data_IF_165590106619
#
_entry.id   IF_165590106619
#
_cell.length_a   1.000
_cell.length_b   1.000
_cell.length_c   1.000
_cell.angle_alpha   90.00
_cell.angle_beta   90.00
_cell.angle_gamma   90.00
#
_symmetry.space_group_name_H-M   'P 1'
#
loop_
_entity.id
_entity.type
_entity.pdbx_description
1 polymer ?
#
# COMPACT_ATOMS: atom_id res chain seq x y z
N UNK A 1 -4.14 11.55 4.03
CA UNK A 1 -5.06 12.75 4.30
C UNK A 1 -5.45 13.62 4.10
N UNK A 2 -3.81 14.73 4.67
CA UNK A 2 -4.06 16.27 4.90
C UNK A 2 -3.92 16.50 3.02
N UNK A 3 -3.65 16.39 1.93
CA UNK A 3 -3.91 16.56 0.65
C UNK A 3 -4.86 16.67 -0.16
N UNK A 4 -5.88 15.68 0.12
CA UNK A 4 -7.16 15.04 0.14
C UNK A 4 -8.27 16.27 0.84
N UNK A 5 -7.86 16.29 2.16
CA UNK A 5 -8.67 17.50 2.38
C UNK A 5 -8.41 18.82 2.27
N UNK A 6 -7.28 19.28 1.96
CA UNK A 6 -7.18 20.44 1.07
C UNK A 6 -7.52 20.80 -0.52
N UNK A 7 -8.00 19.42 -0.71
CA UNK A 7 -8.24 19.46 -2.39
C UNK A 7 -9.94 19.43 -2.02
N UNK A 8 -10.41 19.11 -0.99
CA UNK A 8 -12.15 19.21 -0.60
C UNK A 8 -12.48 20.15 -0.19
N UNK A 9 -12.00 20.89 0.30
CA UNK A 9 -11.81 22.16 0.96
C UNK A 9 -12.27 23.15 -0.28
N UNK A 10 -12.10 23.10 -1.51
CA UNK A 10 -12.44 24.02 -2.69
C UNK A 10 -13.94 23.61 -3.18
N UNK A 11 -14.14 22.99 -2.74
CA UNK A 11 -15.57 21.85 -3.22
C UNK A 11 -15.52 21.55 -4.79
N UNK A 12 -14.60 20.66 -4.74
CA UNK A 12 -14.83 20.39 -6.18
C UNK A 12 -15.54 19.50 -6.74
N UNK A 13 -16.66 18.89 -5.86
CA UNK A 13 -17.53 17.81 -6.38
C UNK A 13 -19.15 18.80 -6.50
N UNK A 14 -19.71 18.87 -7.64
CA UNK A 14 -20.75 19.19 -7.97
C UNK A 14 -21.77 17.83 -8.22
N UNK A 15 -23.06 18.21 -8.03
CA UNK A 15 -24.35 17.95 -7.91
C UNK A 15 -25.37 18.18 -8.87
N UNK A 16 -26.18 17.81 -9.85
CA UNK A 16 -27.28 17.83 -10.45
C UNK A 16 -28.37 17.03 -10.27
N UNK A 17 -29.61 17.37 -9.96
CA UNK A 17 -30.53 16.05 -10.01
C UNK A 17 -31.66 16.88 -11.53
N UNK A 18 -31.15 16.04 -12.81
CA UNK A 18 -31.88 16.22 -13.40
C UNK A 18 -32.98 15.15 -14.46
N UNK A 19 -34.25 15.90 -14.87
CA UNK A 19 -35.34 15.19 -14.70
C UNK A 19 -35.36 14.85 -16.38
N UNK A 20 -35.85 13.68 -16.98
CA UNK A 20 -35.48 12.74 -18.08
C UNK A 20 -36.86 12.68 -18.56
N UNK A 21 -38.17 13.37 -17.84
CA UNK A 21 -39.46 12.97 -18.47
C UNK A 21 -40.35 11.68 -18.01
N UNK A 22 -41.63 11.90 -17.96
CA UNK A 22 -42.13 10.78 -17.32
C UNK A 22 -41.97 10.57 -15.80
N UNK A 23 -41.73 11.25 -14.87
CA UNK A 23 -41.23 10.87 -13.18
C UNK A 23 -39.83 10.55 -12.68
N UNK A 24 -38.76 10.43 -13.70
CA UNK A 24 -37.35 10.05 -14.06
C UNK A 24 -36.60 10.90 -13.50
N UNK A 25 -35.98 10.59 -12.39
CA UNK A 25 -34.94 12.19 -12.26
C UNK A 25 -33.52 11.07 -11.86
N UNK A 26 -32.70 11.55 -12.72
CA UNK A 26 -30.94 10.99 -12.35
C UNK A 26 -30.19 12.01 -11.67
N UNK A 27 -29.71 11.24 -10.26
CA UNK A 27 -29.45 12.18 -9.27
C UNK A 27 -27.37 12.07 -10.39
N UNK A 28 -26.79 12.85 -10.85
CA UNK A 28 -25.54 12.98 -11.29
C UNK A 28 -24.29 14.05 -10.43
N UNK A 29 -23.60 12.98 -10.15
CA UNK A 29 -21.85 13.89 -9.57
C UNK A 29 -20.64 14.05 -10.59
N UNK A 30 -20.34 15.20 -10.45
CA UNK A 30 -18.57 15.17 -11.44
C UNK A 30 -17.83 16.11 -10.60
N UNK A 31 -16.32 16.16 -10.90
CA UNK A 31 -15.41 17.01 -10.39
C UNK A 31 -15.14 17.76 -11.10
N UNK A 32 -15.11 19.70 -10.73
CA UNK A 32 -14.83 20.31 -11.43
C UNK A 32 -13.15 20.44 -11.78
N UNK A 33 -12.53 20.54 -10.88
CA UNK A 33 -11.37 20.26 -10.93
C UNK A 33 -10.40 18.55 -10.95
N UNK A 34 -9.92 18.69 -12.00
CA UNK A 34 -8.26 17.50 -11.90
C UNK A 34 -8.10 16.92 -10.41
N UNK A 35 -7.99 15.52 -10.23
CA UNK A 35 -7.39 14.67 -9.13
C UNK A 35 -6.41 15.34 -8.56
N UNK A 36 -5.76 15.81 -7.77
CA UNK A 36 -4.36 16.06 -7.15
C UNK A 36 -3.54 14.80 -7.56
N UNK A 37 -1.87 15.23 -8.74
CA UNK A 37 -1.04 14.71 -8.82
C UNK A 37 -0.33 14.19 -7.46
N UNK A 38 -0.12 15.09 -6.56
CA UNK A 38 0.29 14.56 -5.15
C UNK A 38 0.23 13.09 -4.53
N UNK A 39 -1.66 12.96 -4.91
CA UNK A 39 -2.15 11.85 -4.19
C UNK A 39 -1.06 10.56 -4.98
N UNK A 40 -1.64 10.84 -5.76
CA UNK A 40 -1.02 9.31 -6.75
C UNK A 40 0.56 9.25 -6.31
N UNK A 41 1.72 10.32 -6.04
CA UNK A 41 2.67 10.00 -5.76
C UNK A 41 3.29 9.38 -4.71
N UNK A 42 2.08 9.91 -3.35
CA UNK A 42 2.16 9.38 -1.59
C UNK A 42 2.00 8.26 -2.53
N UNK A 43 0.77 7.78 -2.83
CA UNK A 43 0.28 6.66 -2.57
C UNK A 43 0.78 5.55 -3.22
N UNK A 44 1.80 5.87 -3.88
CA UNK A 44 2.98 5.16 -4.74
C UNK A 44 4.06 4.62 -4.22
N UNK A 45 4.59 5.67 -3.81
CA UNK A 45 6.14 5.75 -2.23
C UNK A 45 5.31 5.12 -1.04
N UNK A 46 4.23 5.14 -0.90
CA UNK A 46 3.55 4.13 0.30
C UNK A 46 3.60 2.79 0.15
N UNK A 47 3.02 2.94 -1.35
CA UNK A 47 3.39 0.54 -1.73
C UNK A 47 4.44 0.68 -2.11
N UNK A 48 5.36 1.52 -2.36
CA UNK A 48 6.91 1.17 -2.22
C UNK A 48 7.52 1.02 -1.35
N UNK A 49 7.41 1.61 0.04
CA UNK A 49 7.39 1.26 0.95
C UNK A 49 7.54 0.17 1.70
N UNK A 50 6.04 -0.61 1.55
CA UNK A 50 5.88 -1.77 2.01
C UNK A 50 6.58 -2.74 0.94
N UNK A 51 6.42 -2.57 -0.12
CA UNK A 51 7.36 -3.76 -0.86
C UNK A 51 8.70 -3.84 -0.34
N UNK A 52 8.89 -2.44 -0.50
CA UNK A 52 10.77 -2.08 -0.21
C UNK A 52 10.95 -3.40 1.42
N UNK A 53 10.13 -3.14 2.25
CA UNK A 53 9.99 -3.53 4.08
C UNK A 53 10.13 -5.47 4.15
N UNK A 54 9.27 -5.98 2.90
CA UNK A 54 8.90 -7.14 2.03
C UNK A 54 10.46 -7.44 1.89
N UNK A 55 11.11 -7.27 0.74
CA UNK A 55 12.25 -7.36 0.47
C UNK A 55 13.55 -6.97 1.60
N UNK A 56 13.44 -6.49 2.14
CA UNK A 56 14.37 -6.24 3.43
C UNK A 56 14.37 -7.48 4.25
N UNK A 57 13.25 -7.82 4.12
CA UNK A 57 12.77 -9.06 5.69
C UNK A 57 14.04 -10.11 4.87
N UNK A 58 13.50 -10.52 3.91
CA UNK A 58 14.29 -11.38 2.91
C UNK A 58 15.82 -11.44 3.26
N UNK A 59 16.16 -10.27 2.55
CA UNK A 59 17.61 -9.83 2.78
C UNK A 59 18.35 -9.82 4.53
N UNK A 60 17.23 -9.32 5.36
CA UNK A 60 17.60 -9.66 6.94
C UNK A 60 17.72 -11.20 7.36
N UNK A 61 16.80 -12.16 6.82
CA UNK A 61 16.84 -13.34 7.26
C UNK A 61 17.74 -14.27 6.71
N UNK A 62 18.34 -13.95 5.36
CA UNK A 62 19.54 -14.23 4.65
C UNK A 62 20.55 -14.58 5.48
N UNK A 63 21.15 -12.57 6.30
CA UNK A 63 22.10 -12.10 6.88
C UNK A 63 22.12 -12.63 8.07
N UNK A 64 20.92 -13.12 8.83
CA UNK A 64 21.10 -13.94 10.36
C UNK A 64 21.08 -15.59 9.78
N UNK A 65 20.90 -16.52 8.79
CA UNK A 65 21.09 -17.75 8.57
C UNK A 65 22.58 -17.86 8.08
N UNK A 66 23.00 -16.86 7.49
CA UNK A 66 24.50 -16.86 7.17
C UNK A 66 25.43 -16.62 8.21
N UNK A 67 25.37 -15.44 8.74
CA UNK A 67 26.16 -14.42 9.79
C UNK A 67 27.05 -13.91 9.28
N UNK A 68 26.65 -12.83 7.72
CA UNK A 68 27.46 -12.35 6.99
C UNK A 68 26.49 -10.96 6.49
N UNK A 69 27.12 -9.95 6.24
CA UNK A 69 26.77 -8.94 5.51
C UNK A 69 27.49 -8.71 4.46
N UNK A 70 27.44 -8.13 3.35
CA UNK A 70 25.94 -8.96 2.68
C UNK A 70 26.09 -10.49 3.14
N UNK A 71 24.50 -10.88 2.50
CA UNK A 71 24.25 -12.11 2.62
C UNK A 71 24.74 -12.84 1.63
N UNK A 72 25.08 -13.99 1.43
CA UNK A 72 24.80 -15.08 -0.02
C UNK A 72 23.85 -14.43 -1.30
N UNK A 73 24.68 -14.58 -2.42
CA UNK A 73 23.58 -13.89 -3.34
C UNK A 73 22.34 -12.56 -3.25
N UNK A 74 22.82 -11.87 -2.38
CA UNK A 74 22.34 -10.39 -2.09
C UNK A 74 21.70 -10.06 -3.00
N UNK A 75 22.40 -9.62 -4.10
CA UNK A 75 22.20 -8.89 -5.50
C UNK A 75 20.96 -9.67 -6.51
N UNK A 76 20.46 -10.57 -5.98
CA UNK A 76 19.35 -11.48 -6.61
C UNK A 76 18.31 -11.86 -5.40
N UNK A 77 18.70 -11.48 -3.68
CA UNK A 77 17.53 -11.47 -2.90
C UNK A 77 16.81 -10.25 -2.97
N UNK A 78 15.22 -10.93 -2.79
CA UNK A 78 13.94 -10.29 -3.24
C UNK A 78 13.12 -11.18 -2.37
N UNK A 79 12.08 -10.29 -2.05
CA UNK A 79 10.64 -11.68 -2.15
C UNK A 79 9.94 -11.80 -3.02
N UNK A 80 9.64 -13.22 -3.06
CA UNK A 80 9.05 -13.35 -4.50
C UNK A 80 7.67 -13.49 -4.40
N UNK A 81 7.07 -12.44 -5.27
CA UNK A 81 5.48 -12.20 -5.37
C UNK A 81 5.33 -12.88 -7.21
N UNK A 82 4.65 -13.83 -6.96
CA UNK A 82 4.24 -14.71 -8.23
C UNK A 82 3.33 -14.93 -8.06
N UNK A 83 2.29 -14.86 -9.89
CA UNK A 83 0.93 -15.28 -10.28
C UNK A 83 1.05 -16.58 -10.69
N UNK A 84 1.91 -17.47 -10.86
CA UNK A 84 1.92 -19.10 -11.01
C UNK A 84 3.37 -19.39 -10.90
N UNK A 85 2.64 -20.78 -10.02
CA UNK A 85 3.39 -22.03 -9.35
C UNK A 85 4.74 -21.91 -10.62
N UNK A 86 4.19 -22.04 -11.78
CA UNK A 86 5.77 -22.19 -12.79
C UNK A 86 7.04 -21.08 -12.91
N UNK A 87 6.17 -19.79 -12.51
CA UNK A 87 7.18 -18.96 -12.12
C UNK A 87 8.09 -18.68 -10.25
N UNK A 88 7.36 -19.46 -9.90
CA UNK A 88 7.76 -19.90 -8.56
C UNK A 88 8.65 -20.57 -8.65
N UNK A 89 8.90 -21.67 -9.20
CA UNK A 89 9.56 -22.60 -9.44
C UNK A 89 11.07 -22.22 -10.15
N UNK A 90 10.86 -21.58 -11.70
CA UNK A 90 11.97 -20.93 -11.84
C UNK A 90 12.78 -19.97 -11.18
N UNK A 91 12.45 -19.46 -10.35
CA UNK A 91 12.94 -18.41 -9.56
C UNK A 91 13.66 -18.81 -7.90
N UNK A 92 12.66 -19.97 -7.74
CA UNK A 92 13.49 -20.70 -6.57
C UNK A 92 15.65 -20.86 -6.26
N UNK A 93 15.83 -20.74 -7.72
CA UNK A 93 17.58 -20.40 -7.34
C UNK A 93 17.85 -19.01 -6.65
N UNK A 94 16.83 -18.14 -6.91
CA UNK A 94 17.05 -17.10 -5.70
C UNK A 94 16.84 -17.25 -4.45
N UNK A 95 16.74 -17.72 -3.45
CA UNK A 95 16.09 -18.17 -2.53
C UNK A 95 16.69 -19.30 -1.36
N UNK A 96 17.91 -19.71 -2.29
CA UNK A 96 18.31 -20.61 -2.14
C UNK A 96 19.39 -20.27 -0.23
N UNK A 97 19.52 -18.76 -0.28
CA UNK A 97 20.33 -18.76 0.92
C UNK A 97 19.11 -18.80 1.90
N UNK A 98 18.12 -19.00 1.95
CA UNK A 98 16.82 -19.34 3.07
C UNK A 98 16.38 -20.95 3.19
N UNK A 99 16.51 -21.01 4.72
CA UNK A 99 15.74 -22.35 5.02
C UNK A 99 14.93 -22.69 4.50
N UNK A 100 14.55 -24.29 4.32
CA UNK A 100 13.61 -25.07 3.87
C UNK A 100 12.04 -24.54 4.38
N UNK A 101 11.66 -24.45 5.71
CA UNK A 101 10.67 -23.58 6.16
C UNK A 101 10.67 -22.19 5.78
N UNK A 102 11.34 -21.40 5.67
CA UNK A 102 11.30 -19.58 5.00
C UNK A 102 10.62 -20.03 3.49
N UNK A 103 11.17 -20.87 2.75
CA UNK A 103 10.75 -20.70 1.39
C UNK A 103 9.24 -21.52 1.62
N UNK A 104 8.89 -22.17 2.39
CA UNK A 104 7.11 -23.02 2.52
C UNK A 104 6.49 -21.69 2.97
N UNK A 105 6.80 -20.77 4.22
CA UNK A 105 5.82 -20.14 4.46
C UNK A 105 5.91 -18.51 3.10
N UNK A 106 7.00 -18.63 2.62
CA UNK A 106 6.76 -17.58 1.25
C UNK A 106 5.95 -18.14 -0.15
N UNK A 107 5.95 -19.68 -0.12
CA UNK A 107 4.99 -20.27 -1.07
C UNK A 107 3.36 -20.28 -0.79
N UNK A 108 3.00 -20.60 0.23
CA UNK A 108 1.88 -20.39 1.10
C UNK A 108 0.78 -19.02 1.13
N UNK A 109 1.98 -18.03 0.99
CA UNK A 109 1.28 -16.44 0.81
C UNK A 109 1.35 -16.15 -0.75
N UNK A 110 1.99 -16.91 -1.39
CA UNK A 110 1.91 -16.58 -2.68
C UNK A 110 0.35 -16.09 -3.54
N UNK A 111 0.26 -15.26 -4.90
CA UNK A 111 -0.99 -15.06 -5.06
C UNK A 111 -1.51 -16.11 -5.79
N UNK A 112 -0.55 -16.86 -6.15
CA UNK A 112 -0.93 -18.25 -7.03
C UNK A 112 -1.79 -19.71 -6.03
N UNK A 113 -1.39 -19.87 -4.71
CA UNK A 113 -2.19 -20.01 -3.64
C UNK A 113 -3.44 -19.71 -2.90
N UNK A 114 -3.99 -18.59 -3.58
CA UNK A 114 -5.19 -18.23 -2.59
C UNK A 114 -5.58 -17.44 -3.97
N UNK A 115 -7.14 -16.91 -3.64
CA UNK A 115 -7.28 -15.87 -4.60
C UNK A 115 -6.61 -14.31 -4.75
N UNK A 116 -6.29 -14.92 -5.72
CA UNK A 116 -5.26 -13.43 -6.62
C UNK A 116 -5.84 -12.26 -6.86
N UNK A 117 -7.68 -11.80 -6.82
CA UNK A 117 -8.19 -10.70 -6.13
C UNK A 117 -8.00 -10.61 -4.66
N UNK A 118 -8.17 -11.53 -3.66
CA UNK A 118 -7.94 -10.71 -2.41
C UNK A 118 -6.53 -10.95 -2.24
N UNK A 119 -5.59 -11.43 -2.91
CA UNK A 119 -4.30 -11.38 -2.05
C UNK A 119 -3.14 -10.44 -2.22
N UNK A 120 -3.55 -9.90 -0.83
CA UNK A 120 -2.50 -8.70 -0.41
C UNK A 120 -0.98 -8.46 -0.97
N UNK A 121 0.12 -9.54 -1.52
CA UNK A 121 1.04 -9.71 -1.74
C UNK A 121 0.84 -9.25 -3.52
N UNK A 122 -0.08 -9.73 -4.00
CA UNK A 122 -0.41 -9.66 -5.04
C UNK A 122 -0.63 -8.05 -5.84
N UNK A 123 -1.57 -7.76 -4.64
CA UNK A 123 -2.37 -5.99 -4.94
C UNK A 123 -0.80 -5.06 -4.57
N UNK A 124 0.17 -5.52 -4.07
CA UNK A 124 1.19 -4.54 -3.03
C UNK A 124 2.09 -4.67 -4.33
N UNK A 125 2.50 -5.71 -5.19
CA UNK A 125 3.31 -5.95 -5.74
C UNK A 125 2.99 -5.13 -7.17
N UNK A 126 1.73 -5.74 -7.34
CA UNK A 126 1.33 -4.94 -8.73
C UNK A 126 1.08 -3.19 -8.44
N UNK A 127 0.19 -2.47 -7.77
CA UNK A 127 0.27 -1.38 -7.52
C UNK A 127 1.94 -0.45 -7.47
N UNK A 128 2.74 -0.94 -6.62
CA UNK A 128 4.11 -0.62 -6.62
C UNK A 128 4.51 -0.89 -8.16
N UNK A 129 4.47 -1.63 -8.94
CA UNK A 129 5.17 -1.99 -10.53
C UNK A 129 4.43 -1.06 -11.65
N UNK A 130 3.08 -0.58 -11.12
CA UNK A 130 2.21 0.60 -12.05
C UNK A 130 3.58 1.77 -11.80
N UNK A 131 3.44 2.01 -10.60
CA UNK A 131 4.04 3.45 -10.29
C UNK A 131 5.50 3.49 -10.36
N UNK A 132 6.33 2.55 -10.21
CA UNK A 132 7.43 2.63 -10.76
C UNK A 132 7.96 2.23 -12.20
N UNK A 133 7.57 1.70 -12.80
CA UNK A 133 8.13 1.26 -14.33
C UNK A 133 6.62 1.50 -15.35
N UNK A 134 5.45 2.05 -15.46
CA UNK A 134 4.31 2.19 -15.97
C UNK A 134 4.04 3.71 -16.09
N UNK A 135 3.49 3.83 -15.24
CA UNK A 135 2.85 5.37 -14.68
C UNK A 135 2.29 5.81 -13.38
N UNK A 136 2.44 6.69 -12.78
CA UNK A 136 1.57 7.00 -11.77
C UNK A 136 0.33 6.59 -11.48
N UNK A 137 -0.04 5.68 -10.66
CA UNK A 137 -1.64 5.02 -10.40
C UNK A 137 -2.49 6.34 -11.13
N UNK A 138 -2.99 5.76 -11.30
CA UNK A 138 -4.45 6.83 -11.69
C UNK A 138 -5.51 6.77 -10.47
N UNK A 139 -5.66 8.34 -9.62
CA UNK A 139 -6.29 8.21 -9.11
C UNK A 139 -7.54 8.76 -8.94
N UNK A 140 -8.72 8.50 -8.48
CA UNK A 140 -10.18 9.03 -8.66
C UNK A 140 -10.98 9.04 -7.48
N UNK A 141 -12.15 9.39 -7.90
CA UNK A 141 -12.80 9.52 -6.41
C UNK A 141 -13.98 8.60 -6.59
N UNK A 142 -14.75 8.47 -5.20
CA UNK A 142 -15.22 7.37 -4.87
C UNK A 142 -16.42 7.89 -4.15
N UNK A 143 -17.36 7.58 -4.27
CA UNK A 143 -19.09 7.66 -3.61
C UNK A 143 -18.86 6.74 -1.97
N UNK A 144 -18.54 7.32 -1.27
CA UNK A 144 -17.86 6.14 0.00
C UNK A 144 -19.48 5.86 0.33
N UNK A 145 -20.40 7.05 0.47
CA UNK A 145 -21.78 6.74 1.33
C UNK A 145 -22.43 7.91 0.44
N UNK A 146 -23.83 7.36 0.38
CA UNK A 146 -24.69 8.20 -0.45
C UNK A 146 -26.25 8.23 0.41
N UNK A 147 -26.85 8.89 1.46
CA UNK A 147 -27.76 8.86 2.07
C UNK A 147 -28.89 10.17 1.59
N UNK A 148 -29.53 9.84 0.41
CA UNK A 148 -29.97 11.26 -0.17
C UNK A 148 -31.43 11.54 1.14
N UNK A 149 -31.80 12.73 1.33
CA UNK A 149 -33.37 12.84 1.72
C UNK A 149 -33.65 13.79 0.49
N UNK A 150 -34.91 13.40 0.26
CA UNK A 150 -35.98 13.76 -1.23
C UNK A 150 -37.11 14.41 -0.52
N UNK A 151 -37.07 15.15 -1.54
CA UNK A 151 -38.58 16.24 -1.34
C UNK A 151 -39.24 16.03 -2.35
N UNK A 152 -40.71 15.49 -2.07
CA UNK A 152 -41.39 14.92 -3.41
C UNK A 152 -42.99 15.40 -2.79
N UNK A 153 -43.76 15.68 -3.88
CA UNK A 153 -44.93 15.92 -3.94
C UNK A 153 -45.69 14.65 -2.89
N UNK A 154 -46.94 14.95 -2.34
CA UNK A 154 -47.49 14.06 -1.52
C UNK A 154 -48.59 13.83 -2.55
N UNK A 155 -48.61 12.11 -2.29
CA UNK A 155 -49.32 10.86 -2.76
C UNK A 155 -48.44 10.24 -4.13
N UNK A 156 -47.14 10.67 -4.44
CA UNK A 156 -46.52 9.95 -4.63
C UNK A 156 -45.67 8.81 -4.34
N UNK A 157 -45.67 7.44 -5.14
CA UNK A 157 -44.48 6.58 -4.63
C UNK A 157 -43.22 6.91 -5.55
N UNK A 158 -41.64 6.15 -5.05
CA UNK A 158 -40.78 6.57 -5.21
C UNK A 158 -39.62 5.31 -5.28
N UNK A 159 -39.77 4.90 -6.27
CA UNK A 159 -38.71 3.80 -6.76
C UNK A 159 -37.31 4.32 -6.62
N UNK A 160 -36.20 3.82 -6.15
CA UNK A 160 -34.98 4.24 -6.05
C UNK A 160 -33.91 3.07 -6.64
N UNK A 161 -33.14 3.52 -7.33
CA UNK A 161 -32.03 2.58 -8.02
C UNK A 161 -30.52 3.23 -8.07
N UNK A 162 -29.78 3.10 -7.53
CA UNK A 162 -28.41 3.02 -7.01
C UNK A 162 -27.74 3.01 -8.55
N UNK A 163 -26.79 3.76 -8.90
CA UNK A 163 -25.85 3.69 -10.01
C UNK A 163 -24.56 3.56 -9.58
N UNK A 164 -23.94 3.92 -10.10
CA UNK A 164 -22.13 4.33 -10.18
C UNK A 164 -21.19 4.87 -9.32
N UNK A 165 -20.83 4.10 -8.27
CA UNK A 165 -19.52 4.79 -7.38
C UNK A 165 -18.73 5.10 -7.02
N UNK A 166 -17.69 4.94 -8.80
CA UNK A 166 -16.26 5.86 -9.45
C UNK A 166 -16.98 6.86 -9.67
N UNK A 167 -16.50 7.52 -9.77
CA UNK A 167 -16.68 9.18 -10.46
C UNK A 167 -15.52 9.52 -12.06
N UNK A 168 -16.19 8.57 -12.54
CA UNK A 168 -15.56 8.53 -14.03
C UNK A 168 -15.44 9.97 -14.55
N UNK A 169 -14.90 9.97 -15.70
CA UNK A 169 -14.62 11.51 -16.37
C UNK A 169 -15.90 12.03 -16.54
N UNK A 170 -16.07 13.18 -16.34
CA UNK A 170 -17.48 14.34 -16.40
C UNK A 170 -18.33 13.74 -15.35
N UNK A 171 -19.68 13.92 -15.76
CA UNK A 171 -21.40 13.84 -15.07
C UNK A 171 -21.43 12.09 -15.02
N UNK A 172 -21.10 11.32 -13.62
CA UNK A 172 -21.72 9.71 -13.11
C UNK A 172 -22.61 10.16 -12.51
N UNK A 173 -23.68 8.79 -13.25
CA UNK A 173 -25.18 8.54 -12.60
C UNK A 173 -25.16 7.49 -10.93
N UNK A 174 -25.51 8.57 -10.36
CA UNK A 174 -25.33 8.00 -8.87
C UNK A 174 -26.76 7.25 -8.22
N UNK A 175 -27.78 7.85 -8.69
CA UNK A 175 -28.92 7.59 -8.10
C UNK A 175 -30.10 7.37 -9.19
N UNK A 176 -31.11 6.57 -9.46
CA UNK A 176 -32.38 7.20 -10.55
C UNK A 176 -33.64 7.14 -9.38
N UNK A 177 -34.16 8.01 -10.00
CA UNK A 177 -35.25 8.25 -8.80
C UNK A 177 -36.45 7.80 -10.19
N UNK A 178 -37.64 7.11 -9.58
CA UNK A 178 -38.66 6.61 -10.87
C UNK A 178 -40.24 7.32 -9.80
N UNK A 179 -40.74 7.90 -10.24
CA UNK A 179 -42.01 8.65 -9.45
C UNK A 179 -43.52 8.61 -10.31
N UNK A 180 -44.36 7.69 -9.37
CA UNK A 180 -45.63 7.58 -9.82
C UNK A 180 -46.69 7.66 -8.86
N UNK A 181 -47.59 8.27 -9.09
CA UNK A 181 -48.16 9.08 -10.41
C UNK A 181 -47.23 10.44 -10.70
N UNK A 182 -46.93 10.56 -11.92
CA UNK A 182 -46.20 11.51 -12.35
C UNK A 182 -47.05 13.10 -12.92
N UNK A 183 -46.85 14.49 -12.49
CA UNK A 183 -47.44 15.41 -13.67
C UNK A 183 -46.31 16.27 -13.40
N UNK A 184 -45.75 17.16 -14.70
CA UNK A 184 -44.77 18.07 -15.02
C UNK A 184 -44.53 19.36 -14.56
N UNK A 185 -45.73 19.53 -13.45
CA UNK A 185 -45.86 21.00 -12.74
C UNK A 185 -45.45 20.11 -11.39
N UNK A 186 -44.90 19.27 -10.71
CA UNK A 186 -44.52 18.77 -10.09
C UNK A 186 -43.02 19.04 -9.51
N UNK A 187 -42.72 19.07 -8.51
CA UNK A 187 -40.78 19.82 -8.35
C UNK A 187 -40.73 18.29 -7.18
N UNK A 188 -39.29 18.23 -7.73
CA UNK A 188 -38.46 16.55 -6.77
C UNK A 188 -37.20 17.68 -6.54
N UNK A 189 -36.61 17.84 -5.19
CA UNK A 189 -35.50 18.00 -4.77
C UNK A 189 -34.80 17.25 -3.67
N UNK A 190 -33.38 17.12 -3.85
CA UNK A 190 -32.75 15.85 -3.29
C UNK A 190 -31.54 16.86 -2.59
N UNK A 191 -31.11 16.69 -1.40
CA UNK A 191 -29.97 16.63 -0.67
C UNK A 191 -29.00 15.29 -0.87
N UNK A 192 -28.25 14.88 -1.37
CA UNK A 192 -27.23 14.36 -1.97
C UNK A 192 -27.10 13.15 -0.66
N UNK A 193 -26.36 14.24 0.62
CA UNK A 193 -25.91 14.09 1.74
C UNK A 193 -24.83 12.81 1.59
N UNK A 194 -23.53 12.88 1.49
CA UNK A 194 -22.38 12.16 0.50
C UNK A 194 -21.19 11.85 1.47
N UNK A 195 -20.46 11.00 1.06
CA UNK A 195 -19.03 11.16 1.56
C UNK A 195 -18.34 11.14 0.31
N UNK A 196 -17.52 11.61 0.14
CA UNK A 196 -16.64 11.22 -1.33
C UNK A 196 -15.01 10.85 -0.42
N UNK A 197 -14.57 9.74 -1.46
CA UNK A 197 -13.31 9.68 -0.48
C UNK A 197 -12.14 10.00 -1.80
N UNK A 198 -11.03 9.66 -1.61
CA UNK A 198 -10.10 9.39 -2.81
C UNK A 198 -10.32 7.96 -3.16
N UNK A 199 -10.01 7.35 -4.63
CA UNK A 199 -9.49 5.96 -4.86
C UNK A 199 -8.46 5.74 -6.28
N UNK A 200 -8.19 4.56 -5.81
CA UNK A 200 -7.29 4.23 -6.92
C UNK A 200 -8.03 2.98 -7.86
N UNK A 201 -7.87 3.56 -9.31
CA UNK A 201 -9.08 3.55 -10.30
C UNK A 201 -8.59 1.28 -9.90
N UNK A 202 -7.84 0.95 -10.29
CA UNK A 202 -7.41 -0.76 -10.33
C UNK A 202 -8.19 -1.24 -8.80
N UNK A 203 -8.04 -0.33 -7.75
CA UNK A 203 -8.91 -1.46 -6.57
C UNK A 203 -10.26 -0.87 -6.82
N UNK A 204 -10.64 -0.15 -7.23
CA UNK A 204 -12.50 -0.05 -7.66
C UNK A 204 -13.22 -0.86 -8.72
N UNK A 205 -12.00 -1.34 -9.57
CA UNK A 205 -12.46 -2.37 -10.52
C UNK A 205 -12.30 -3.59 -9.94
N UNK A 206 -11.55 -3.96 -8.49
CA UNK A 206 -11.74 -5.25 -8.03
C UNK A 206 -13.13 -5.83 -7.22
N UNK A 207 -13.15 -6.62 -7.65
CA UNK A 207 -14.95 -7.44 -6.64
C UNK A 207 -14.94 -7.05 -5.47
N UNK A 208 -13.32 -7.95 -4.94
CA UNK A 208 -13.12 -8.01 -3.64
C UNK A 208 -13.04 -6.40 -2.52
N UNK A 209 -11.38 -5.51 -3.59
CA UNK A 209 -11.71 -4.69 -2.47
C UNK A 209 -12.54 -3.59 -3.06
N UNK A 210 -13.19 -2.89 -4.00
CA UNK A 210 -14.33 -2.32 -3.77
C UNK A 210 -15.09 -2.24 -2.61
N UNK A 211 -15.42 -3.23 -1.88
CA UNK A 211 -16.41 -3.48 -0.81
C UNK A 211 -15.79 -2.69 0.48
N UNK A 212 -14.55 -2.53 0.72
CA UNK A 212 -13.54 -2.41 1.87
C UNK A 212 -13.28 -1.01 1.53
N UNK A 213 -13.47 0.16 3.09
CA UNK A 213 -13.31 1.75 2.48
C UNK A 213 -11.99 1.66 2.24
N UNK A 214 -11.30 2.94 1.63
CA UNK A 214 -10.23 3.08 1.23
C UNK A 214 -8.97 3.24 2.16
N UNK A 215 -9.28 3.79 3.42
CA UNK A 215 -8.51 3.69 4.56
C UNK A 215 -8.47 2.23 4.72
N UNK A 216 -9.23 1.63 5.18
CA UNK A 216 -9.58 0.19 5.76
C UNK A 216 -8.16 -0.53 4.84
N UNK A 217 -8.46 -0.43 3.41
CA UNK A 217 -7.45 -1.07 2.77
C UNK A 217 -6.41 -0.94 3.19
N UNK A 218 -5.76 0.05 3.32
CA UNK A 218 -4.12 0.30 3.84
C UNK A 218 -3.92 -0.23 4.86
N UNK A 219 -4.78 0.00 6.17
CA UNK A 219 -4.71 -0.33 6.66
C UNK A 219 -4.25 -1.95 7.00
N UNK A 220 -4.98 -3.01 6.22
CA UNK A 220 -4.91 -4.04 6.06
C UNK A 220 -3.78 -4.79 5.73
N UNK A 221 -3.40 -3.80 4.59
CA UNK A 221 -2.15 -3.99 3.63
C UNK A 221 -1.00 -3.65 4.70
N UNK A 222 -1.00 -2.62 5.65
CA UNK A 222 -0.15 -2.65 6.26
C UNK A 222 0.08 -3.77 7.50
N UNK A 223 -1.11 -3.91 8.10
CA UNK A 223 -1.23 -4.77 9.43
C UNK A 223 -0.73 -6.25 8.46
N UNK A 224 -0.80 -6.59 7.21
CA UNK A 224 -0.23 -7.58 6.42
C UNK A 224 0.97 -7.84 6.84
N UNK A 225 1.82 -6.88 6.20
CA UNK A 225 3.49 -6.72 5.83
C UNK A 225 3.88 -6.55 7.31
N UNK A 226 3.44 -6.20 8.54
CA UNK A 226 3.90 -6.08 9.64
C UNK A 226 3.61 -7.33 10.17
N UNK A 227 2.79 -8.27 9.83
CA UNK A 227 2.57 -9.64 10.05
C UNK A 227 3.51 -10.54 9.69
N UNK A 228 3.76 -10.39 8.17
CA UNK A 228 4.91 -11.21 7.80
C UNK A 228 6.12 -10.61 8.31
N UNK A 229 6.68 -9.03 8.54
CA UNK A 229 8.16 -9.15 9.31
C UNK A 229 8.17 -9.31 10.69
N UNK A 230 6.88 -9.46 11.69
CA UNK A 230 6.73 -9.94 12.69
C UNK A 230 7.12 -11.62 12.48
N UNK A 231 6.83 -12.13 11.54
CA UNK A 231 7.14 -13.91 11.32
C UNK A 231 8.11 -13.95 11.42
N UNK A 232 9.28 -13.42 10.09
CA UNK A 232 10.32 -14.02 10.20
C UNK A 232 11.02 -13.09 11.05
N UNK A 233 11.68 -12.09 11.89
CA UNK A 233 11.63 -11.69 12.75
C UNK A 233 11.96 -12.58 14.07
N UNK A 234 10.66 -12.90 14.44
CA UNK A 234 10.24 -13.63 15.28
C UNK A 234 11.07 -15.41 15.11
N UNK A 235 10.97 -15.74 14.18
CA UNK A 235 11.49 -16.71 13.36
C UNK A 235 13.33 -16.86 13.70
N UNK A 236 14.08 -15.97 13.12
CA UNK A 236 15.34 -16.12 13.20
C UNK A 236 15.82 -15.59 14.61
N UNK A 237 14.94 -14.57 15.49
CA UNK A 237 15.52 -14.18 16.78
C UNK A 237 14.93 -14.50 17.97
N UNK A 238 13.81 -15.38 17.93
CA UNK A 238 12.91 -15.16 18.89
C UNK A 238 12.38 -14.26 19.69
N UNK A 239 12.29 -13.13 18.75
CA UNK A 239 11.66 -11.66 19.66
C UNK A 239 11.47 -11.14 18.19
N UNK A 240 10.02 -10.09 18.50
CA UNK A 240 9.65 -9.27 17.09
C UNK A 240 9.02 -8.34 18.13
N UNK A 241 8.90 -7.02 17.28
CA UNK A 241 8.71 -5.93 17.75
C UNK A 241 6.77 -6.15 18.02
N UNK A 242 6.29 -6.92 16.99
CA UNK A 242 4.89 -7.65 17.13
C UNK A 242 4.49 -8.65 17.38
N UNK A 243 4.66 -9.47 18.49
CA UNK A 243 4.55 -10.59 19.35
C UNK A 243 2.98 -10.88 19.41
N UNK A 244 2.19 -9.84 19.41
CA UNK A 244 0.64 -10.04 19.26
C UNK A 244 0.47 -10.96 17.80
N UNK A 245 0.72 -10.22 16.77
CA UNK A 245 0.32 -10.99 15.59
C UNK A 245 0.58 -12.31 15.24
N UNK A 246 1.27 -12.86 16.05
CA UNK A 246 2.02 -14.17 16.41
C UNK A 246 1.08 -15.25 17.03
N UNK A 247 0.47 -16.00 16.66
CA UNK A 247 -0.08 -17.71 17.33
C UNK A 247 1.12 -17.86 18.03
N UNK A 248 0.56 -18.94 19.44
CA UNK A 248 1.41 -19.76 20.22
C UNK A 248 2.43 -20.36 19.35
N UNK A 249 1.04 -21.25 18.69
CA UNK A 249 1.65 -22.48 17.96
C UNK A 249 2.72 -22.01 17.10
N UNK A 250 2.61 -20.81 16.22
CA UNK A 250 3.63 -20.61 15.56
C UNK A 250 4.95 -20.11 16.17
N UNK A 251 5.03 -19.61 17.44
CA UNK A 251 6.39 -19.60 18.16
C UNK A 251 6.58 -20.31 18.91
N UNK A 252 6.12 -22.12 19.23
CA UNK A 252 6.26 -22.99 19.63
C UNK A 252 7.14 -23.62 18.54
N UNK A 253 6.75 -23.78 17.46
CA UNK A 253 7.68 -24.39 16.13
C UNK A 253 8.75 -23.80 16.02
N UNK A 254 8.55 -22.34 16.13
CA UNK A 254 9.66 -21.42 15.67
C UNK A 254 10.68 -21.78 16.71
N UNK A 255 10.40 -21.73 18.21
CA UNK A 255 11.25 -21.63 19.31
C UNK A 255 11.98 -23.35 19.25
N UNK A 256 11.93 -24.43 18.53
CA UNK A 256 11.74 -25.75 18.79
C UNK A 256 12.77 -25.91 17.43
N UNK A 257 12.83 -25.11 16.29
CA UNK A 257 13.68 -25.23 14.90
C UNK A 257 14.79 -24.20 15.41
N UNK A 258 14.57 -23.48 16.14
CA UNK A 258 15.90 -22.10 16.36
C UNK A 258 16.91 -22.35 16.62
N UNK A 259 18.17 -21.62 15.89
CA UNK A 259 19.38 -22.01 15.94
C UNK A 259 19.88 -21.26 16.85
N UNK A 260 21.40 -20.90 17.39
CA UNK A 260 21.86 -19.89 18.52
C UNK A 260 22.26 -19.15 17.13
N UNK A 261 21.96 -17.45 17.47
CA UNK A 261 22.49 -16.50 16.35
C UNK A 261 23.54 -16.95 16.34
N UNK A 262 24.24 -17.03 14.81
CA UNK A 262 25.44 -16.45 14.78
C UNK A 262 26.03 -15.24 14.59
N UNK A 263 27.46 -15.50 14.80
CA UNK A 263 28.33 -14.04 14.77
C UNK A 263 28.34 -13.43 13.23
N UNK A 264 27.48 -12.17 13.27
CA UNK A 264 27.74 -11.18 12.45
C UNK A 264 28.56 -10.79 12.06
N UNK A 265 29.97 -11.13 11.05
CA UNK A 265 30.96 -10.92 10.33
C UNK A 265 30.52 -9.98 9.52
N UNK A 266 30.61 -8.37 10.03
CA UNK A 266 30.85 -7.46 8.68
C UNK A 266 32.70 -7.74 7.83
N UNK A 267 32.19 -7.63 6.57
CA UNK A 267 34.08 -7.34 5.64
C UNK A 267 34.16 -6.11 6.34
N UNK A 268 35.44 -5.93 7.32
CA UNK A 268 36.34 -5.13 7.52
C UNK A 268 37.40 -4.51 6.10
N UNK A 269 36.78 -3.92 5.63
CA UNK A 269 37.59 -3.40 4.62
C UNK A 269 39.23 -2.87 4.90
N UNK A 270 40.02 -3.55 4.52
CA UNK A 270 41.57 -3.76 4.69
C UNK A 270 41.98 -2.10 4.68
N UNK A 271 42.65 -2.21 6.36
CA UNK A 271 43.32 -0.32 5.81
C UNK A 271 44.44 -0.24 5.06
N UNK A 272 44.14 0.20 4.25
CA UNK A 272 45.54 0.66 3.33
C UNK A 272 46.32 1.40 3.75
N UNK A 273 46.87 1.55 4.31
CA UNK A 273 48.71 2.67 5.01
C UNK A 273 48.98 3.13 3.73
N UNK A 274 48.81 4.27 3.74
CA UNK A 274 49.90 5.31 2.97
C UNK A 274 51.13 5.08 3.25
N UNK A 275 52.17 5.19 2.26
CA UNK A 275 53.57 5.45 2.44
C UNK A 275 54.10 6.35 4.03
N UNK A 276 54.80 5.45 4.85
CA UNK A 276 55.52 6.15 6.13
C UNK A 276 55.77 7.70 6.01
N UNK A 277 55.42 8.64 6.17
CA UNK A 277 55.64 9.62 6.10
C UNK A 277 56.32 10.32 7.73
N UNK A 278 57.73 10.81 7.09
CA UNK A 278 58.23 11.38 8.70
C UNK A 278 57.82 12.48 9.54
N UNK A 279 57.33 12.21 10.62
CA UNK A 279 56.87 13.10 11.40
C UNK A 279 57.70 14.39 11.45
N UNK A 280 57.04 15.58 11.42
CA UNK A 280 57.87 16.63 11.72
C UNK A 280 58.08 16.52 13.46
N UNK A 281 59.08 16.99 14.15
CA UNK A 281 59.04 17.18 15.67
C UNK A 281 58.30 18.04 15.80
N UNK A 282 57.32 18.32 16.57
CA UNK A 282 56.43 19.14 17.59
C UNK A 282 57.33 20.13 18.38
N UNK A 283 57.08 21.56 18.19
CA UNK A 283 57.93 21.91 19.06
C UNK A 283 56.45 22.46 20.41
N UNK A 284 56.74 22.70 21.19
CA UNK A 284 56.09 22.89 22.82
C UNK A 284 54.81 24.03 22.25
N UNK A 285 55.06 25.14 21.27
CA UNK A 285 54.89 26.10 21.12
C UNK A 285 53.52 25.72 19.88
N UNK A 286 54.08 24.63 18.92
CA UNK A 286 53.17 24.32 18.27
C UNK A 286 51.94 23.62 18.41
N UNK A 287 52.43 22.37 19.30
CA UNK A 287 51.65 21.68 20.17
C UNK A 287 50.64 22.38 20.76
N UNK A 288 51.07 23.31 21.68
CA UNK A 288 50.11 24.73 22.59
C UNK A 288 48.96 25.35 21.75
N UNK A 289 49.14 25.27 20.46
CA UNK A 289 48.43 25.95 19.54
C UNK A 289 48.28 27.96 19.38
N UNK A 290 49.94 28.04 19.18
CA UNK A 290 50.23 29.65 18.99
C UNK A 290 50.36 29.89 18.17
N UNK A 291 48.96 30.53 17.09
CA UNK A 291 49.70 31.16 15.67
C UNK A 291 51.09 32.36 15.75
N UNK A 292 51.73 32.21 15.04
CA UNK A 292 53.20 32.81 14.95
C UNK A 292 51.88 34.17 14.34
N UNK A 293 52.14 35.20 14.80
CA UNK A 293 51.89 36.84 14.27
C UNK A 293 53.24 37.18 13.06
N UNK A 294 52.51 36.54 11.58
CA UNK A 294 53.04 37.71 10.96
C UNK A 294 51.67 38.34 10.20
#
# INVERSE_FOLDING_TARGET
MQIWNDYYTEHPVQWSLDHEGSGVHILRVWRDAPMPAELAVVTGEWFYSLRSALDYIIWATAVHLHGSIPPPSEGVLQYPIYDTEKMWNSQLHRLKPLADHHREMLYEMQPFASDSDANYLGWINRLSRIDRHRRLSVMTSYLADLRPVLQYPEGCNVEMRWGNRVLGPGKTEVLRLDLSPWDDSMEVKINPRSIIDPEIEDWSASPFWRRITYGERFAYMQIFVMGEVATYEYDCTGDTRKPDMLTDGFKEVSNARRQPMPVIVEPSTPTVWGNPVQGKPSTKHAFDGGRSQT
#
